data_IF_921043137368
#
_entry.id   IF_921043137368
#
_cell.length_a   1.000
_cell.length_b   1.000
_cell.length_c   1.000
_cell.angle_alpha   90.00
_cell.angle_beta   90.00
_cell.angle_gamma   90.00
#
_symmetry.space_group_name_H-M   'P 1'
#
loop_
_entity.id
_entity.type
_entity.pdbx_description
1 polymer ?
#
# COMPACT_ATOMS: atom_id res chain seq x y z
N UNK A 1 11.06 9.87 -28.79
CA UNK A 1 10.24 10.05 -26.95
C UNK A 1 11.18 9.65 -25.83
N UNK A 2 11.18 11.05 -25.58
CA UNK A 2 12.12 10.63 -24.23
C UNK A 2 11.45 9.31 -23.06
N UNK A 3 11.92 8.78 -22.18
CA UNK A 3 11.09 7.79 -21.61
C UNK A 3 10.85 8.78 -20.36
N UNK A 4 9.18 8.88 -19.79
CA UNK A 4 9.06 9.58 -18.70
C UNK A 4 10.05 9.01 -17.32
N UNK A 5 9.72 9.82 -16.39
CA UNK A 5 10.27 9.47 -15.14
C UNK A 5 9.61 8.40 -14.68
N UNK A 6 10.69 7.61 -13.91
CA UNK A 6 9.63 6.41 -13.38
C UNK A 6 8.80 7.37 -11.57
N UNK A 7 7.38 6.86 -12.04
CA UNK A 7 6.40 7.17 -11.27
C UNK A 7 6.11 8.81 -11.76
N UNK A 8 6.41 8.90 -12.67
CA UNK A 8 6.22 10.40 -13.71
C UNK A 8 4.36 10.46 -13.32
N UNK A 9 3.64 9.36 -13.31
CA UNK A 9 2.22 9.69 -13.66
C UNK A 9 1.97 9.77 -11.83
N UNK A 10 2.28 9.78 -10.64
CA UNK A 10 2.15 10.55 -9.60
C UNK A 10 2.59 11.96 -9.66
N UNK A 11 3.14 12.59 -10.81
CA UNK A 11 3.60 14.24 -10.37
C UNK A 11 3.02 14.16 -11.86
N UNK A 12 2.87 13.76 -12.59
CA UNK A 12 1.87 14.17 -14.24
C UNK A 12 0.63 14.82 -14.29
N UNK A 13 0.29 15.85 -14.16
CA UNK A 13 -0.79 16.67 -14.95
C UNK A 13 -2.30 16.77 -13.94
N UNK A 14 -2.55 18.51 -14.00
CA UNK A 14 -3.17 19.53 -13.42
C UNK A 14 -4.11 19.35 -13.64
N UNK A 15 -4.83 18.10 -14.51
CA UNK A 15 -6.09 18.10 -15.71
C UNK A 15 -6.99 17.66 -15.18
N UNK A 16 -7.22 17.37 -13.46
CA UNK A 16 -8.32 17.02 -12.68
C UNK A 16 -8.19 18.25 -11.79
N UNK A 17 -9.11 19.07 -12.27
CA UNK A 17 -9.42 20.87 -11.48
C UNK A 17 -9.08 20.11 -9.71
N UNK A 18 -8.05 21.01 -9.09
CA UNK A 18 -7.30 20.71 -7.69
C UNK A 18 -8.24 21.69 -7.14
N UNK A 19 -8.94 22.36 -7.40
CA UNK A 19 -9.93 22.92 -6.22
C UNK A 19 -11.75 23.22 -5.93
N UNK A 20 -11.81 22.53 -5.32
CA UNK A 20 -13.20 22.19 -4.30
C UNK A 20 -14.35 23.28 -5.25
N UNK A 21 -13.78 24.16 -5.44
CA UNK A 21 -15.09 24.99 -5.82
C UNK A 21 -15.56 24.61 -6.92
N UNK A 22 -14.52 24.43 -8.13
CA UNK A 22 -14.72 24.53 -9.38
C UNK A 22 -15.41 22.96 -9.34
N UNK A 23 -14.65 21.46 -8.91
CA UNK A 23 -15.31 20.47 -8.50
C UNK A 23 -16.36 20.68 -8.16
N UNK A 24 -17.02 21.41 -7.25
CA UNK A 24 -18.19 21.55 -6.82
C UNK A 24 -19.11 21.91 -8.14
N UNK A 25 -18.33 23.40 -8.57
CA UNK A 25 -19.59 23.95 -9.80
C UNK A 25 -19.50 23.09 -11.03
N UNK A 26 -18.70 22.00 -11.20
CA UNK A 26 -18.96 21.24 -12.43
C UNK A 26 -19.89 20.47 -11.57
N UNK A 27 -19.99 19.60 -10.73
CA UNK A 27 -20.90 18.48 -10.05
C UNK A 27 -22.77 19.49 -10.12
N UNK A 28 -22.53 20.78 -9.98
CA UNK A 28 -23.85 21.68 -10.05
C UNK A 28 -24.27 21.88 -11.50
N UNK A 29 -23.38 21.77 -12.31
CA UNK A 29 -23.42 22.07 -13.69
C UNK A 29 -24.11 20.79 -14.57
N UNK A 30 -24.64 19.71 -13.65
CA UNK A 30 -25.76 18.66 -14.05
C UNK A 30 -26.35 18.01 -13.06
N UNK A 31 -27.66 17.29 -13.49
CA UNK A 31 -28.56 16.72 -12.36
C UNK A 31 -27.53 15.30 -11.59
N UNK A 32 -27.36 15.33 -10.04
CA UNK A 32 -26.79 14.46 -9.10
C UNK A 32 -27.69 13.41 -9.36
N UNK A 33 -27.42 12.20 -9.81
CA UNK A 33 -28.43 11.28 -9.97
C UNK A 33 -28.14 10.07 -8.11
N UNK A 34 -26.88 10.13 -7.27
CA UNK A 34 -26.58 9.56 -5.98
C UNK A 34 -25.25 10.29 -5.14
N UNK A 35 -25.69 10.45 -4.48
CA UNK A 35 -24.84 11.11 -3.71
C UNK A 35 -24.59 10.15 -2.33
N UNK A 36 -23.44 9.87 -1.49
CA UNK A 36 -22.84 9.33 -0.41
C UNK A 36 -21.61 9.78 -0.32
N UNK A 37 -21.57 10.17 1.61
CA UNK A 37 -20.92 10.50 2.05
C UNK A 37 -19.23 9.12 2.51
N UNK A 38 -18.44 9.69 2.23
CA UNK A 38 -17.27 8.91 2.26
C UNK A 38 -15.67 9.31 2.64
N UNK A 39 -14.66 8.38 2.60
CA UNK A 39 -13.63 8.93 3.16
C UNK A 39 -12.40 8.35 1.72
N UNK A 40 -12.13 9.33 1.25
CA UNK A 40 -10.94 9.12 0.27
C UNK A 40 -9.77 9.29 0.82
N UNK A 41 -8.84 7.64 0.28
CA UNK A 41 -8.08 6.98 1.31
C UNK A 41 -6.96 7.17 0.12
N UNK A 42 -5.78 8.03 0.79
CA UNK A 42 -4.51 7.89 -0.30
C UNK A 42 -3.12 7.71 0.48
N UNK A 43 -2.13 7.61 0.55
CA UNK A 43 -0.92 7.24 0.61
C UNK A 43 -0.87 8.21 1.76
N UNK A 44 -0.56 9.76 1.58
CA UNK A 44 -0.16 10.55 2.61
C UNK A 44 -1.51 11.07 3.63
N UNK A 45 -2.39 10.88 3.12
CA UNK A 45 -3.68 11.57 3.91
C UNK A 45 -5.27 10.54 3.72
N UNK A 46 -6.29 10.90 4.64
CA UNK A 46 -7.39 10.18 4.56
C UNK A 46 -8.07 11.50 4.23
N UNK A 47 -9.24 11.53 3.08
CA UNK A 47 -10.03 12.93 3.02
C UNK A 47 -11.46 13.06 3.14
N UNK A 48 -11.94 13.11 4.18
CA UNK A 48 -13.26 12.86 4.02
C UNK A 48 -14.21 14.28 3.60
N UNK A 49 -15.14 13.60 2.78
CA UNK A 49 -16.47 14.51 1.77
C UNK A 49 -17.21 13.44 1.41
N UNK A 50 -17.89 14.07 0.18
CA UNK A 50 -18.92 13.37 -0.44
C UNK A 50 -18.92 12.73 -2.04
N UNK A 51 -19.16 11.93 -2.05
CA UNK A 51 -19.20 11.51 -3.88
C UNK A 51 -20.63 11.72 -4.04
N UNK A 52 -20.55 11.95 -5.59
CA UNK A 52 -21.35 12.37 -6.31
C UNK A 52 -21.51 12.11 -7.60
N UNK A 53 -22.43 11.36 -8.23
CA UNK A 53 -22.57 10.64 -9.41
C UNK A 53 -23.28 11.35 -10.14
N UNK A 54 -22.90 11.75 -11.57
CA UNK A 54 -23.87 13.14 -11.60
C UNK A 54 -24.13 11.90 -13.06
N UNK A 55 -24.32 12.51 -14.52
CA UNK A 55 -24.93 11.96 -15.49
C UNK A 55 -24.17 11.57 -16.28
N UNK A 56 -23.51 12.36 -16.50
CA UNK A 56 -22.09 12.42 -17.39
C UNK A 56 -20.51 12.17 -16.87
N UNK A 57 -20.43 12.28 -15.45
CA UNK A 57 -19.22 11.87 -14.31
C UNK A 57 -19.38 11.92 -13.26
N UNK A 58 -18.45 11.69 -12.33
CA UNK A 58 -18.43 11.22 -10.73
C UNK A 58 -17.31 12.40 -10.19
N UNK A 59 -18.11 12.57 -8.79
CA UNK A 59 -16.92 13.99 -8.39
C UNK A 59 -17.06 13.42 -6.98
N UNK A 60 -15.79 13.77 -6.13
CA UNK A 60 -15.44 13.83 -4.76
C UNK A 60 -15.16 15.12 -4.39
N UNK A 61 -15.90 15.25 -3.52
CA UNK A 61 -15.93 17.14 -2.76
C UNK A 61 -15.89 16.90 -1.29
N UNK A 62 -14.46 17.77 -1.24
CA UNK A 62 -14.04 17.36 0.83
C UNK A 62 -15.14 18.16 1.36
N UNK A 63 -15.20 18.12 2.50
CA UNK A 63 -16.21 18.73 3.29
C UNK A 63 -15.42 20.02 3.70
N UNK A 64 -13.98 20.35 3.81
CA UNK A 64 -13.95 22.13 4.60
C UNK A 64 -12.81 22.73 3.75
N UNK A 65 -13.55 22.64 2.25
CA UNK A 65 -13.05 23.46 1.06
C UNK A 65 -12.89 24.25 1.14
N UNK A 66 -13.57 25.38 1.92
CA UNK A 66 -13.49 26.75 2.20
C UNK A 66 -12.66 26.87 3.10
N UNK A 67 -11.95 26.22 4.44
CA UNK A 67 -11.21 26.56 5.07
C UNK A 67 -9.30 26.22 4.36
N UNK A 68 -9.34 25.95 3.66
CA UNK A 68 -8.31 25.83 2.91
C UNK A 68 -7.36 26.93 2.57
N UNK A 69 -7.96 27.91 2.42
CA UNK A 69 -7.53 29.55 1.77
C UNK A 69 -6.16 29.63 2.82
N UNK A 70 -5.91 29.37 4.21
CA UNK A 70 -5.36 29.44 5.10
C UNK A 70 -3.66 29.12 5.32
N UNK A 71 -4.09 27.90 4.30
CA UNK A 71 -3.09 26.56 5.11
C UNK A 71 -2.48 26.30 3.84
N UNK A 72 -2.12 27.11 3.31
CA UNK A 72 -1.27 26.49 1.56
C UNK A 72 -0.01 26.56 2.51
N UNK A 73 0.51 25.18 3.18
CA UNK A 73 1.92 24.82 3.35
C UNK A 73 2.81 25.32 1.79
N UNK A 74 3.76 25.72 2.75
CA UNK A 74 4.74 26.11 1.90
C UNK A 74 5.58 25.12 0.60
N UNK A 75 5.00 24.07 0.59
CA UNK A 75 5.35 22.48 0.83
C UNK A 75 4.50 21.81 -0.45
N UNK A 76 4.94 21.91 -1.85
CA UNK A 76 4.89 21.21 -2.71
C UNK A 76 4.57 19.92 -2.39
N UNK A 77 3.64 19.45 -4.04
CA UNK A 77 2.86 18.32 -4.44
C UNK A 77 1.75 17.90 -2.88
N UNK A 78 1.19 18.33 -3.01
CA UNK A 78 -0.75 18.15 -2.03
C UNK A 78 -1.18 17.10 -3.38
N UNK A 79 -1.94 16.00 -3.68
CA UNK A 79 -3.00 15.30 -4.54
C UNK A 79 -4.04 16.09 -3.55
N UNK A 80 -4.55 16.83 -5.34
CA UNK A 80 -5.68 18.07 -5.52
C UNK A 80 -7.03 17.15 -4.17
N UNK A 81 -7.11 18.06 -3.34
CA UNK A 81 -8.48 17.70 -2.61
C UNK A 81 -9.42 16.98 -2.50
N UNK A 82 -10.15 17.68 -4.16
CA UNK A 82 -11.19 17.62 -4.57
C UNK A 82 -10.78 16.98 -6.26
N UNK A 83 -11.60 15.92 -6.78
CA UNK A 83 -11.54 15.71 -7.80
C UNK A 83 -13.15 15.30 -8.98
N UNK A 84 -12.55 15.31 -10.28
CA UNK A 84 -13.50 14.70 -10.86
C UNK A 84 -13.29 14.24 -12.25
N UNK A 85 -13.88 13.17 -12.67
CA UNK A 85 -13.90 11.81 -13.62
C UNK A 85 -14.89 12.20 -14.50
N UNK A 86 -14.66 11.32 -15.55
CA UNK A 86 -16.18 11.00 -16.79
C UNK A 86 -16.37 9.44 -16.51
N UNK A 87 -17.00 9.03 -16.88
CA UNK A 87 -17.35 7.31 -16.95
C UNK A 87 -16.56 6.76 -18.04
N UNK A 88 -15.91 7.52 -18.60
CA UNK A 88 -15.19 6.46 -19.96
C UNK A 88 -13.95 6.53 -19.48
N UNK A 89 -13.38 7.21 -18.35
CA UNK A 89 -11.78 7.13 -17.67
C UNK A 89 -11.63 5.68 -17.00
N UNK A 90 -13.37 4.92 -16.69
CA UNK A 90 -13.12 4.06 -15.26
C UNK A 90 -12.71 2.95 -15.99
N UNK A 91 -11.74 1.91 -15.97
CA UNK A 91 -11.23 0.74 -16.37
C UNK A 91 -11.52 -0.63 -15.49
N UNK A 92 -11.78 -0.40 -14.15
CA UNK A 92 -11.94 -1.27 -13.61
C UNK A 92 -12.66 -0.40 -12.02
N UNK A 93 -13.74 -1.25 -11.33
CA UNK A 93 -14.24 -1.09 -9.95
C UNK A 93 -14.14 -2.47 -9.26
N UNK A 94 -14.17 -2.42 -8.33
CA UNK A 94 -13.44 -3.35 -7.10
C UNK A 94 -13.95 -2.98 -5.20
N UNK A 95 -14.49 -3.83 -5.09
CA UNK A 95 -14.92 -4.17 -3.51
C UNK A 95 -13.36 -4.24 -3.17
N UNK A 96 -13.26 -3.24 -1.87
CA UNK A 96 -11.96 -3.47 -0.98
C UNK A 96 -12.33 -3.18 0.39
N UNK A 97 -11.68 -3.84 1.25
CA UNK A 97 -11.42 -3.66 2.63
C UNK A 97 -10.85 -2.56 3.12
N UNK A 98 -11.26 -1.86 3.81
CA UNK A 98 -10.64 -0.29 4.62
C UNK A 98 -10.70 -0.89 6.25
N UNK A 99 -9.93 -1.23 7.00
CA UNK A 99 -9.50 -1.39 7.97
C UNK A 99 -9.94 -2.57 8.90
N UNK A 100 -9.66 -3.67 8.19
CA UNK A 100 -10.47 -5.00 8.05
C UNK A 100 -11.80 -4.71 8.22
N UNK A 101 -12.58 -4.24 7.48
CA UNK A 101 -14.06 -4.27 6.89
C UNK A 101 -14.47 -3.69 5.34
N UNK A 102 -15.08 -4.74 5.12
CA UNK A 102 -15.59 -4.96 3.65
C UNK A 102 -16.36 -3.81 3.25
N UNK A 103 -15.76 -2.46 3.56
CA UNK A 103 -16.71 -1.27 3.13
C UNK A 103 -15.83 -0.30 2.44
N UNK A 104 -14.81 -0.98 1.83
CA UNK A 104 -14.61 0.33 0.60
C UNK A 104 -14.28 -0.04 -1.10
N UNK A 105 -14.09 0.71 -1.75
CA UNK A 105 -14.58 0.84 -3.27
C UNK A 105 -13.24 1.23 -4.07
N UNK A 106 -12.06 0.59 -4.97
CA UNK A 106 -11.47 0.99 -5.45
C UNK A 106 -11.45 1.05 -6.81
N UNK A 107 -11.56 2.48 -7.52
CA UNK A 107 -11.60 2.70 -8.77
C UNK A 107 -10.62 2.82 -9.51
N UNK A 108 -10.15 2.16 -10.57
CA UNK A 108 -9.00 2.22 -11.28
C UNK A 108 -8.98 2.94 -13.00
N UNK A 109 -8.55 3.93 -13.49
CA UNK A 109 -8.80 4.59 -14.42
C UNK A 109 -7.87 4.33 -15.79
N UNK A 110 -8.30 4.91 -16.75
CA UNK A 110 -7.12 4.36 -18.03
C UNK A 110 -6.23 4.57 -18.15
N UNK A 111 -6.18 6.24 -17.79
CA UNK A 111 -4.34 6.35 -17.39
C UNK A 111 -3.26 5.80 -16.12
N UNK A 112 -3.96 4.64 -15.43
CA UNK A 112 -3.48 4.09 -14.69
C UNK A 112 -3.55 4.89 -13.08
N UNK A 113 -4.15 5.74 -12.83
CA UNK A 113 -4.65 6.30 -11.51
C UNK A 113 -5.44 5.25 -10.90
N UNK A 114 -5.48 5.37 -9.71
CA UNK A 114 -6.66 4.49 -8.79
C UNK A 114 -6.67 5.70 -7.90
N UNK A 115 -8.19 5.33 -6.93
CA UNK A 115 -8.95 5.73 -6.30
C UNK A 115 -9.05 4.64 -5.43
N UNK A 116 -9.37 4.80 -3.85
CA UNK A 116 -9.93 4.37 -2.89
C UNK A 116 -11.21 4.89 -2.17
N UNK A 117 -12.20 4.49 -2.10
CA UNK A 117 -12.98 5.29 -1.32
C UNK A 117 -13.67 4.52 -0.35
N UNK A 118 -13.64 4.71 0.79
CA UNK A 118 -14.19 3.94 2.18
C UNK A 118 -15.16 4.36 2.91
N UNK A 119 -16.34 3.70 3.08
CA UNK A 119 -17.83 4.47 3.22
C UNK A 119 -17.93 3.46 5.24
N UNK A 120 -18.88 4.01 5.58
CA UNK A 120 -19.51 3.93 6.78
C UNK A 120 -19.46 2.56 7.11
N UNK A 121 -20.05 1.76 6.10
CA UNK A 121 -21.05 0.18 6.31
C UNK A 121 -20.85 -0.41 4.88
N UNK A 122 -20.89 -1.74 4.94
CA UNK A 122 -21.32 -2.71 3.41
C UNK A 122 -22.02 -2.28 3.04
N UNK A 123 -23.53 -2.20 3.70
CA UNK A 123 -24.38 -1.65 2.28
C UNK A 123 -24.16 -0.36 1.79
N UNK A 124 -23.99 0.49 2.10
CA UNK A 124 -23.03 1.73 1.73
C UNK A 124 -22.21 1.80 0.56
N UNK A 125 -21.25 0.79 1.03
CA UNK A 125 -20.08 0.26 -0.35
C UNK A 125 -21.08 -0.25 -1.61
N UNK A 126 -21.77 -1.37 -0.88
CA UNK A 126 -22.43 -1.91 -2.23
C UNK A 126 -23.24 -1.51 -2.99
N UNK A 127 -24.03 -0.14 -2.31
CA UNK A 127 -25.12 0.37 -2.67
C UNK A 127 -24.07 1.40 -4.53
N UNK A 128 -23.26 2.46 -3.45
CA UNK A 128 -22.03 2.75 -4.41
C UNK A 128 -21.54 2.11 -5.17
N UNK A 129 -21.12 0.90 -5.09
CA UNK A 129 -20.72 0.05 -6.21
C UNK A 129 -21.96 -0.37 -7.19
N UNK A 130 -23.01 -0.53 -6.75
CA UNK A 130 -24.23 -1.11 -7.51
C UNK A 130 -24.59 0.51 -9.01
N UNK A 131 -24.55 2.09 -8.08
CA UNK A 131 -24.75 3.31 -8.77
C UNK A 131 -23.48 3.56 -9.80
N UNK A 132 -22.35 3.39 -9.70
CA UNK A 132 -21.42 3.36 -10.62
C UNK A 132 -21.52 2.25 -11.83
N UNK A 133 -21.81 0.84 -11.38
CA UNK A 133 -21.91 0.26 -12.37
C UNK A 133 -23.15 0.19 -13.21
N UNK A 134 -24.17 0.75 -12.82
CA UNK A 134 -25.54 0.89 -13.59
C UNK A 134 -25.32 2.29 -14.85
N UNK A 135 -23.74 3.17 -14.72
CA UNK A 135 -23.49 4.46 -15.55
C UNK A 135 -22.93 3.42 -16.78
N UNK A 136 -23.44 4.18 -17.39
CA UNK A 136 -22.18 3.39 -18.99
C UNK A 136 -20.81 3.86 -19.02
N UNK A 137 -19.91 2.92 -19.10
CA UNK A 137 -18.88 2.64 -18.21
C UNK A 137 -18.00 2.26 -19.60
N UNK A 138 -17.88 2.48 -20.98
CA UNK A 138 -17.49 2.03 -21.84
C UNK A 138 -16.22 1.37 -22.00
N UNK A 139 -14.82 1.77 -21.07
CA UNK A 139 -13.78 1.09 -20.65
C UNK A 139 -13.68 -0.10 -19.66
N UNK A 140 -15.08 -0.21 -19.58
CA UNK A 140 -14.83 -1.55 -18.12
C UNK A 140 -14.82 -2.63 -18.59
N UNK A 141 -13.30 -2.98 -18.17
CA UNK A 141 -12.86 -4.51 -18.03
C UNK A 141 -13.54 -5.46 -17.43
N UNK A 142 -14.12 -6.06 -17.72
CA UNK A 142 -14.10 -7.68 -16.72
C UNK A 142 -13.05 -8.15 -15.86
N UNK A 143 -13.02 -8.44 -14.50
CA UNK A 143 -11.70 -8.47 -13.90
C UNK A 143 -11.66 -9.62 -13.86
N UNK A 144 -10.32 -10.32 -14.12
CA UNK A 144 -9.72 -11.35 -14.78
C UNK A 144 -10.14 -12.31 -13.59
N UNK A 145 -10.53 -13.86 -13.94
CA UNK A 145 -10.50 -14.91 -13.11
C UNK A 145 -8.99 -15.26 -12.58
N UNK A 146 -9.48 -15.34 -11.59
CA UNK A 146 -7.75 -15.59 -10.67
C UNK A 146 -7.54 -17.53 -11.14
N UNK A 147 -8.06 -17.79 -11.83
CA UNK A 147 -8.05 -19.66 -12.07
C UNK A 147 -7.24 -19.17 -13.84
N UNK A 148 -7.68 -18.46 -14.47
CA UNK A 148 -7.57 -18.10 -15.80
C UNK A 148 -5.75 -17.45 -15.62
N UNK A 149 -5.92 -16.45 -14.78
CA UNK A 149 -4.21 -15.94 -14.41
C UNK A 149 -3.48 -17.25 -13.95
N UNK A 150 -3.62 -18.00 -13.31
CA UNK A 150 -2.57 -19.09 -12.60
C UNK A 150 -2.55 -19.95 -13.77
N UNK A 151 -3.32 -20.28 -14.72
CA UNK A 151 -2.88 -21.05 -15.90
C UNK A 151 -2.43 -20.45 -16.79
N UNK A 152 -2.32 -18.96 -16.98
CA UNK A 152 -1.13 -18.04 -17.86
C UNK A 152 -0.26 -18.15 -17.28
N UNK A 153 0.15 -18.38 -15.93
CA UNK A 153 1.18 -17.95 -15.22
C UNK A 153 1.99 -19.36 -15.02
N UNK A 154 1.18 -20.42 -15.08
CA UNK A 154 1.67 -21.95 -14.64
C UNK A 154 2.23 -22.48 -16.49
N UNK A 155 1.79 -21.82 -17.82
CA UNK A 155 1.88 -21.99 -19.42
C UNK A 155 2.83 -21.01 -19.29
N UNK A 156 3.61 -19.88 -18.27
CA UNK A 156 4.46 -19.03 -18.97
C UNK A 156 4.54 -17.90 -19.71
N UNK A 157 3.21 -17.47 -20.06
CA UNK A 157 2.69 -16.19 -20.70
C UNK A 157 2.76 -15.43 -20.02
N UNK A 158 2.70 -15.14 -18.63
CA UNK A 158 2.82 -13.88 -17.59
C UNK A 158 3.73 -14.30 -16.46
N UNK A 159 4.66 -13.27 -16.05
CA UNK A 159 5.94 -13.57 -15.72
C UNK A 159 5.32 -13.48 -14.00
N UNK A 160 6.26 -14.51 -13.15
CA UNK A 160 6.22 -13.86 -11.55
C UNK A 160 5.43 -12.79 -11.12
N UNK A 161 6.30 -12.10 -11.63
CA UNK A 161 6.02 -10.37 -11.27
C UNK A 161 4.65 -9.77 -11.54
N UNK A 162 4.42 -10.31 -12.98
CA UNK A 162 3.01 -10.25 -13.31
C UNK A 162 2.04 -10.88 -12.43
N UNK A 163 2.26 -12.14 -12.36
CA UNK A 163 1.16 -12.98 -11.33
C UNK A 163 1.19 -12.31 -10.04
N UNK A 164 2.02 -12.44 -9.20
CA UNK A 164 1.99 -11.81 -7.96
C UNK A 164 1.45 -10.02 -7.95
N UNK A 165 1.78 -9.65 -8.87
CA UNK A 165 0.42 -8.26 -8.80
C UNK A 165 -0.69 -8.71 -9.02
N UNK A 166 -1.13 -9.42 -9.92
CA UNK A 166 -2.42 -9.62 -9.99
C UNK A 166 -2.82 -10.88 -8.31
N UNK A 167 -1.71 -11.16 -8.11
CA UNK A 167 -2.70 -11.76 -6.38
C UNK A 167 -2.93 -10.84 -5.70
N UNK A 168 -1.86 -10.01 -5.58
CA UNK A 168 -1.87 -8.65 -4.59
C UNK A 168 -3.14 -8.15 -4.92
N UNK A 169 -3.04 -7.72 -5.89
CA UNK A 169 -4.38 -6.98 -6.20
C UNK A 169 -5.83 -7.41 -6.08
N UNK A 170 -6.33 -9.14 -6.08
CA UNK A 170 -7.56 -10.18 -5.94
C UNK A 170 -7.63 -10.03 -4.66
N UNK A 171 -5.95 -9.81 -3.62
CA UNK A 171 -6.61 -10.21 -2.37
C UNK A 171 -6.56 -8.59 -1.55
N UNK A 172 -6.91 -7.45 -2.18
CA UNK A 172 -7.26 -6.44 -1.87
C UNK A 172 -6.71 -5.26 -1.80
N UNK A 173 -5.15 -5.48 -1.62
CA UNK A 173 -3.88 -4.79 -1.73
C UNK A 173 -3.58 -3.29 -2.02
N UNK A 174 -3.78 -2.73 -1.79
CA UNK A 174 -3.55 -1.33 -2.80
C UNK A 174 -2.66 -0.58 -2.29
N UNK A 175 -1.89 0.03 -3.39
CA UNK A 175 -0.74 1.61 -3.17
C UNK A 175 -1.45 2.42 -2.36
N UNK A 176 -2.85 2.69 -2.25
CA UNK A 176 -3.46 3.78 -1.56
C UNK A 176 -2.97 3.85 -0.46
N UNK A 177 -3.52 2.65 0.40
CA UNK A 177 -3.52 2.17 1.43
C UNK A 177 -2.05 1.70 2.01
N UNK A 178 -1.14 2.21 3.19
CA UNK A 178 0.18 1.53 3.46
C UNK A 178 -0.04 0.74 4.05
N UNK A 179 -0.82 0.59 4.95
CA UNK A 179 -1.39 -0.98 5.70
C UNK A 179 -1.70 -1.72 5.13
N UNK A 180 -2.26 -2.03 3.56
CA UNK A 180 -2.29 -2.68 2.94
C UNK A 180 -1.66 -3.03 1.59
N UNK A 181 -0.31 -2.08 1.66
CA UNK A 181 0.57 -2.38 0.39
C UNK A 181 0.74 -3.23 0.16
N UNK A 182 0.98 -3.94 -1.18
CA UNK A 182 1.68 -4.93 -1.99
C UNK A 182 2.61 -5.53 -1.51
N UNK A 183 2.60 -7.15 -1.48
CA UNK A 183 3.77 -7.57 -0.72
C UNK A 183 4.89 -8.68 -1.41
N UNK A 184 5.55 -8.52 -1.94
CA UNK A 184 6.96 -9.59 -2.20
C UNK A 184 7.71 -10.21 -1.47
N UNK A 185 7.73 -11.66 -1.88
CA UNK A 185 8.70 -12.02 -1.42
C UNK A 185 9.98 -11.62 -1.11
N UNK A 186 10.88 -12.15 0.09
CA UNK A 186 12.66 -11.88 -0.36
C UNK A 186 12.94 -13.14 -1.16
N UNK A 187 13.62 -13.28 -2.38
CA UNK A 187 14.11 -14.39 -3.56
C UNK A 187 15.44 -14.28 -3.03
N UNK A 188 16.63 -13.72 -2.61
CA UNK A 188 17.77 -14.26 -2.24
C UNK A 188 17.92 -14.25 -0.80
N UNK A 189 18.79 -14.47 -0.63
CA UNK A 189 19.23 -14.72 1.29
C UNK A 189 21.11 -14.47 1.06
N UNK A 190 21.28 -14.58 0.04
CA UNK A 190 22.79 -13.65 0.31
C UNK A 190 23.01 -12.65 -0.50
N UNK A 191 23.71 -11.62 0.55
CA UNK A 191 23.72 -10.23 0.43
C UNK A 191 25.24 -9.80 1.07
N UNK A 192 25.92 -10.58 1.14
CA UNK A 192 27.68 -10.71 1.11
C UNK A 192 28.09 -10.64 0.19
N UNK A 193 28.21 -11.82 -0.82
CA UNK A 193 28.72 -11.96 -2.06
C UNK A 193 29.11 -10.88 -2.82
N UNK A 194 30.20 -10.66 -3.32
CA UNK A 194 30.83 -9.43 -4.59
C UNK A 194 30.11 -9.90 -5.89
N UNK A 195 29.90 -11.45 -5.78
CA UNK A 195 29.58 -12.08 -6.85
C UNK A 195 28.39 -12.70 -6.70
N UNK A 196 27.12 -12.72 -7.81
CA UNK A 196 26.24 -14.30 -7.30
C UNK A 196 26.05 -14.61 -8.37
N UNK A 197 26.56 -16.92 -8.32
CA UNK A 197 26.07 -17.35 -9.03
C UNK A 197 24.67 -17.77 -9.03
N UNK A 198 23.86 -17.32 -9.93
CA UNK A 198 22.18 -17.80 -10.09
C UNK A 198 21.83 -19.13 -10.24
N UNK A 199 22.85 -19.93 -10.43
CA UNK A 199 22.56 -21.34 -10.83
C UNK A 199 23.00 -22.27 -9.00
N UNK A 200 23.15 -21.23 -8.70
CA UNK A 200 23.58 -21.79 -6.95
C UNK A 200 21.55 -21.79 -6.46
N UNK A 201 21.45 -23.31 -6.26
CA UNK A 201 20.21 -22.96 -5.56
C UNK A 201 20.19 -22.42 -3.67
N UNK A 202 21.91 -22.53 -3.09
CA UNK A 202 21.90 -22.06 -2.08
C UNK A 202 22.23 -20.45 -1.28
N UNK A 203 21.96 -19.94 -2.83
CA UNK A 203 21.39 -18.27 -2.61
C UNK A 203 20.08 -17.94 -2.46
N UNK A 204 19.12 -18.63 -2.35
CA UNK A 204 17.51 -18.42 -2.90
C UNK A 204 17.16 -18.97 -1.33
N UNK A 205 16.36 -17.97 -1.04
CA UNK A 205 15.41 -17.82 0.26
C UNK A 205 14.64 -19.32 0.09
N UNK A 206 14.19 -20.00 1.17
CA UNK A 206 13.24 -20.90 0.84
C UNK A 206 11.42 -20.44 0.90
N UNK A 207 10.84 -20.48 -0.29
CA UNK A 207 9.82 -19.92 -0.35
C UNK A 207 8.53 -20.83 0.60
N UNK A 208 8.75 -21.99 0.66
CA UNK A 208 8.24 -22.93 1.85
C UNK A 208 7.72 -22.65 3.06
N UNK A 209 8.58 -21.61 3.34
CA UNK A 209 8.73 -21.08 4.55
C UNK A 209 8.86 -19.32 4.59
N UNK A 210 7.86 -19.11 6.04
CA UNK A 210 7.76 -17.68 6.57
C UNK A 210 9.47 -17.12 6.63
N UNK A 211 9.43 -15.54 6.31
CA UNK A 211 10.49 -14.73 6.63
C UNK A 211 11.61 -15.05 7.80
N UNK A 212 10.39 -15.43 9.00
CA UNK A 212 11.30 -15.31 10.06
C UNK A 212 11.59 -16.63 10.53
N UNK A 213 11.56 -17.72 9.64
CA UNK A 213 11.74 -19.11 9.70
C UNK A 213 13.04 -19.41 8.96
N UNK A 214 13.97 -18.84 8.23
CA UNK A 214 14.56 -19.14 7.27
C UNK A 214 15.76 -20.33 7.64
N UNK A 215 15.93 -20.00 9.26
CA UNK A 215 16.82 -20.88 10.23
C UNK A 215 16.36 -21.55 10.81
N UNK A 216 16.58 -22.77 10.79
CA UNK A 216 15.91 -23.73 11.62
C UNK A 216 16.24 -23.60 13.59
N UNK A 217 16.96 -23.47 13.65
CA UNK A 217 17.72 -22.85 14.78
C UNK A 217 16.75 -21.99 16.00
N UNK A 218 16.09 -21.35 14.74
CA UNK A 218 14.92 -20.24 15.29
C UNK A 218 13.45 -20.77 15.33
N UNK A 219 12.97 -22.10 14.78
CA UNK A 219 11.85 -22.56 14.38
C UNK A 219 11.53 -22.61 16.00
N UNK A 220 11.98 -23.45 16.86
CA UNK A 220 11.58 -23.64 18.30
C UNK A 220 10.85 -22.77 18.96
N UNK A 221 12.26 -21.42 19.27
CA UNK A 221 11.33 -20.18 19.63
C UNK A 221 10.09 -19.62 19.63
N UNK A 222 9.87 -19.46 18.01
CA UNK A 222 8.59 -19.61 17.62
C UNK A 222 7.43 -20.42 18.07
N UNK A 223 7.65 -21.35 18.37
CA UNK A 223 7.04 -22.91 18.36
C UNK A 223 6.53 -22.47 20.13
N UNK A 224 7.87 -22.88 20.83
CA UNK A 224 7.67 -22.24 22.04
C UNK A 224 7.10 -21.02 23.18
N UNK A 225 7.01 -20.02 21.98
CA UNK A 225 6.44 -18.89 22.42
C UNK A 225 4.50 -19.21 21.99
N UNK A 226 4.62 -19.69 20.64
CA UNK A 226 2.70 -19.86 20.97
C UNK A 226 2.54 -20.71 21.74
N UNK A 227 3.00 -21.94 21.89
CA UNK A 227 2.84 -22.90 22.95
C UNK A 227 2.26 -22.30 24.59
N UNK A 228 3.01 -21.21 24.81
CA UNK A 228 3.61 -20.70 26.16
C UNK A 228 1.68 -19.88 26.23
N UNK A 229 1.71 -18.75 25.02
CA UNK A 229 0.64 -18.27 24.96
C UNK A 229 -0.53 -18.64 25.42
N UNK A 230 -0.74 -20.68 24.00
CA UNK A 230 -2.06 -21.51 24.59
C UNK A 230 -1.95 -21.46 25.91
N UNK A 231 -1.11 -21.82 26.88
CA UNK A 231 -0.91 -22.09 28.43
C UNK A 231 -1.89 -20.98 28.56
N UNK A 232 -1.08 -19.84 28.84
CA UNK A 232 -1.56 -18.63 28.98
C UNK A 232 -3.64 -18.47 28.99
N UNK A 233 -3.55 -18.68 27.37
CA UNK A 233 -5.09 -18.01 26.95
C UNK A 233 -6.03 -19.22 27.60
N UNK A 234 -5.36 -20.44 28.19
CA UNK A 234 -6.16 -21.23 28.27
C UNK A 234 -7.05 -21.57 29.74
N UNK A 235 -5.52 -20.88 30.56
CA UNK A 235 -5.83 -20.26 32.27
C UNK A 235 -7.10 -19.33 32.34
N UNK A 236 -7.45 -18.46 31.00
CA UNK A 236 -7.94 -17.38 31.30
C UNK A 236 -8.01 -16.32 31.85
N UNK A 237 -8.60 -14.66 32.11
CA UNK A 237 -7.92 -14.04 32.64
C UNK A 237 -8.06 -13.93 34.24
N UNK A 238 -7.19 -13.33 35.02
CA UNK A 238 -6.93 -13.41 36.48
C UNK A 238 -7.54 -11.59 36.90
N UNK A 239 -8.38 -11.38 37.77
CA UNK A 239 -8.87 -10.44 37.88
C UNK A 239 -7.65 -9.12 38.44
N UNK A 240 -6.53 -10.06 38.78
CA UNK A 240 -5.56 -8.85 38.04
C UNK A 240 -4.68 -8.44 37.38
N UNK A 241 -5.10 -9.04 36.02
CA UNK A 241 -4.12 -9.04 34.75
C UNK A 241 -4.80 -7.89 33.88
N UNK A 242 -3.57 -6.83 33.78
CA UNK A 242 -3.56 -5.52 33.38
C UNK A 242 -4.36 -5.68 32.11
N UNK A 243 -4.36 -6.55 31.49
CA UNK A 243 -4.87 -7.24 29.65
C UNK A 243 -5.80 -8.66 29.19
N UNK A 244 -6.84 -8.48 28.86
CA UNK A 244 -7.32 -9.44 28.31
C UNK A 244 -6.47 -10.59 27.94
N UNK A 245 -6.97 -12.03 27.79
CA UNK A 245 -5.90 -12.80 27.29
C UNK A 245 -5.59 -12.82 25.65
N UNK A 246 -4.80 -12.97 25.09
CA UNK A 246 -4.27 -12.59 24.13
C UNK A 246 -4.59 -14.06 23.01
N UNK A 247 -5.15 -14.28 22.04
CA UNK A 247 -5.16 -15.36 21.41
C UNK A 247 -3.24 -15.99 20.93
N UNK A 248 -3.47 -17.24 20.85
CA UNK A 248 -1.93 -17.76 20.86
C UNK A 248 -1.29 -17.51 19.40
N UNK A 249 0.00 -16.61 19.14
CA UNK A 249 0.63 -16.83 17.83
C UNK A 249 1.94 -16.70 17.88
N UNK A 250 2.71 -16.90 16.97
CA UNK A 250 3.76 -17.24 16.34
C UNK A 250 4.42 -15.81 16.39
N UNK A 251 4.02 -14.88 15.73
CA UNK A 251 4.58 -13.49 15.27
C UNK A 251 3.70 -12.48 16.30
N UNK A 252 4.52 -11.59 16.95
CA UNK A 252 3.82 -10.26 17.67
C UNK A 252 3.99 -9.22 16.22
N UNK A 253 4.78 -9.71 15.12
CA UNK A 253 4.39 -8.32 14.43
C UNK A 253 4.93 -9.15 12.64
N UNK A 254 4.02 -7.84 12.07
CA UNK A 254 3.51 -8.16 10.51
C UNK A 254 4.46 -7.57 9.68
N UNK A 255 4.25 -8.93 8.66
CA UNK A 255 5.78 -8.87 7.40
C UNK A 255 4.81 -7.87 6.73
N UNK A 256 4.06 -6.98 6.74
CA UNK A 256 3.45 -5.78 5.52
C UNK A 256 2.64 -4.51 6.72
N UNK A 257 3.51 -3.48 6.70
CA UNK A 257 2.79 -2.60 7.43
C UNK A 257 3.12 -0.98 7.07
N UNK A 258 2.69 -0.10 7.36
CA UNK A 258 2.68 0.93 6.79
C UNK A 258 4.60 1.52 6.93
N UNK A 259 5.07 1.67 8.56
CA UNK A 259 6.00 1.23 8.78
C UNK A 259 7.42 0.44 8.00
N UNK A 260 7.05 -0.51 7.37
CA UNK A 260 8.09 -1.39 6.40
C UNK A 260 7.70 -0.67 5.29
N UNK A 261 6.36 0.17 4.80
CA UNK A 261 6.77 0.90 3.19
C UNK A 261 7.39 1.74 2.75
N UNK A 262 7.27 2.73 4.49
CA UNK A 262 8.28 4.08 4.87
C UNK A 262 9.78 3.60 4.41
N UNK A 263 10.08 2.67 5.61
CA UNK A 263 11.09 2.22 5.46
C UNK A 263 12.12 2.10 4.60
N UNK A 264 11.50 1.15 3.87
CA UNK A 264 11.90 1.16 2.14
C UNK A 264 12.14 2.10 1.35
N UNK A 265 10.86 3.12 1.21
CA UNK A 265 10.73 4.23 0.25
C UNK A 265 11.50 5.50 1.24
N UNK A 266 11.95 5.31 2.22
CA UNK A 266 12.28 6.96 2.93
C UNK A 266 13.16 7.91 1.54
N UNK A 267 13.54 7.28 0.78
CA UNK A 267 14.60 7.84 0.04
C UNK A 267 13.73 8.51 -1.15
N UNK A 268 12.55 8.01 -1.75
CA UNK A 268 11.58 8.93 -2.79
C UNK A 268 10.44 9.37 -1.85
N UNK A 269 10.05 10.75 -2.71
CA UNK A 269 9.03 11.76 -2.10
C UNK A 269 7.76 10.89 -2.79
N UNK A 270 6.60 11.12 -2.45
CA UNK A 270 6.45 11.93 -0.99
C UNK A 270 6.67 10.86 0.25
N UNK A 271 7.37 9.88 -0.22
CA UNK A 271 7.58 9.28 1.60
C UNK A 271 8.58 9.34 2.36
N UNK A 272 9.49 9.97 2.06
CA UNK A 272 10.21 10.82 2.92
C UNK A 272 9.72 11.33 4.20
N UNK A 273 8.80 12.82 3.55
CA UNK A 273 7.92 13.73 4.35
C UNK A 273 7.06 12.62 4.98
N UNK A 274 6.42 11.39 4.65
CA UNK A 274 5.44 10.56 5.50
C UNK A 274 6.24 9.97 6.54
N UNK A 275 7.40 9.22 6.28
CA UNK A 275 8.35 8.59 7.13
C UNK A 275 8.64 9.55 8.64
N UNK A 276 9.17 11.20 8.02
CA UNK A 276 9.02 11.82 9.14
C UNK A 276 8.17 12.39 10.15
N UNK A 277 7.00 12.40 9.39
CA UNK A 277 5.48 12.48 10.09
C UNK A 277 5.84 11.19 10.84
N UNK A 278 5.60 10.25 10.33
CA UNK A 278 5.63 8.71 11.22
C UNK A 278 6.36 8.68 12.41
N UNK A 279 7.46 9.58 12.14
CA UNK A 279 8.48 9.45 13.53
C UNK A 279 8.62 10.66 14.14
N UNK A 280 7.50 11.24 14.43
CA UNK A 280 6.99 12.37 15.33
C UNK A 280 8.10 13.68 14.84
N UNK A 281 8.48 13.67 13.20
CA UNK A 281 9.17 14.79 12.91
C UNK A 281 11.49 14.61 13.29
N UNK A 282 11.55 13.38 14.07
CA UNK A 282 12.62 13.65 14.22
C UNK A 282 13.68 12.08 13.42
N UNK A 283 14.18 12.60 12.73
CA UNK A 283 15.08 11.58 12.61
C UNK A 283 16.07 10.68 13.68
N UNK A 284 15.29 10.12 14.49
CA UNK A 284 15.48 10.15 16.02
C UNK A 284 17.09 9.08 15.86
N UNK A 285 17.03 7.77 14.54
CA UNK A 285 18.50 7.37 14.53
C UNK A 285 18.78 7.05 13.16
N UNK A 286 20.13 7.80 12.81
CA UNK A 286 20.24 7.65 11.14
C UNK A 286 20.34 5.37 10.81
N UNK A 287 20.65 4.76 12.40
CA UNK A 287 20.83 3.45 12.27
C UNK A 287 19.54 2.65 12.32
N UNK A 288 18.15 3.44 12.28
CA UNK A 288 17.34 2.92 11.98
C UNK A 288 16.53 2.81 10.66
N UNK A 289 16.93 3.58 9.68
CA UNK A 289 16.37 3.76 8.67
C UNK A 289 17.16 2.95 7.94
N UNK A 290 16.47 2.70 6.22
CA UNK A 290 17.06 1.31 5.38
C UNK A 290 18.12 1.57 4.99
N UNK A 291 19.32 0.78 4.97
CA UNK A 291 20.35 1.09 4.88
C UNK A 291 21.31 0.04 4.36
N UNK A 292 21.24 -0.95 4.41
CA UNK A 292 21.53 -2.16 4.03
C UNK A 292 20.48 -3.28 3.75
N UNK A 293 20.58 -3.95 2.55
CA UNK A 293 19.83 -5.31 2.12
C UNK A 293 20.68 -6.25 3.41
N UNK A 294 21.49 -6.25 3.39
CA UNK A 294 22.07 -7.56 4.43
C UNK A 294 21.61 -7.11 5.40
N UNK A 295 21.90 -6.23 6.16
CA UNK A 295 20.84 -6.10 7.52
C UNK A 295 19.53 -6.03 7.79
N UNK A 296 18.61 -5.83 6.57
CA UNK A 296 17.38 -6.27 6.40
C UNK A 296 17.00 -7.33 6.59
N UNK A 297 17.94 -8.57 5.53
CA UNK A 297 17.85 -9.93 5.52
C UNK A 297 17.95 -10.47 6.74
N UNK A 298 19.24 -10.64 7.28
CA UNK A 298 19.33 -10.79 8.57
C UNK A 298 18.59 -10.79 9.58
N UNK A 299 18.44 -9.27 9.91
CA UNK A 299 16.90 -9.11 11.11
C UNK A 299 15.46 -9.60 10.26
N UNK A 300 15.46 -9.39 9.75
CA UNK A 300 13.69 -9.76 9.33
C UNK A 300 14.00 -11.98 8.91
N UNK A 301 14.72 -12.31 9.18
CA UNK A 301 14.75 -13.74 8.71
C UNK A 301 15.08 -14.24 9.90
N UNK A 302 16.20 -13.81 10.79
CA UNK A 302 16.72 -15.04 11.76
C UNK A 302 17.85 -14.10 13.31
N UNK A 303 17.87 -12.69 12.77
CA UNK A 303 18.40 -12.10 14.33
C UNK A 303 17.44 -11.17 15.28
N UNK A 304 16.37 -10.82 14.56
CA UNK A 304 15.73 -10.32 15.42
C UNK A 304 14.09 -10.94 15.48
N UNK A 305 13.49 -10.45 16.42
CA UNK A 305 12.21 -11.32 16.51
C UNK A 305 11.21 -10.83 16.48
N UNK A 306 11.06 -9.41 16.51
CA UNK A 306 10.09 -8.52 15.89
C UNK A 306 10.25 -8.20 14.33
N UNK A 307 11.10 -8.52 13.83
CA UNK A 307 11.29 -7.83 12.53
C UNK A 307 10.99 -9.11 11.80
N UNK A 308 9.95 -9.00 10.99
CA UNK A 308 9.22 -10.13 10.09
C UNK A 308 9.32 -9.35 8.26
N UNK A 309 9.22 -8.44 8.35
CA UNK A 309 9.07 -8.05 6.77
C UNK A 309 9.05 -8.83 5.72
N UNK A 310 8.15 -8.74 4.67
CA UNK A 310 8.75 -8.93 3.40
C UNK A 310 8.59 -7.49 2.59
N UNK A 311 9.16 -7.86 1.35
CA UNK A 311 9.17 -6.98 0.29
C UNK A 311 8.40 -6.70 -0.12
N UNK A 312 8.98 -5.53 -0.98
CA UNK A 312 7.49 -4.78 -1.54
C UNK A 312 7.91 -4.75 -3.37
N UNK A 313 7.15 -4.41 -3.97
CA UNK A 313 7.27 -4.84 -5.25
C UNK A 313 8.27 -3.48 -6.28
N UNK A 314 8.43 -2.68 -5.41
CA UNK A 314 9.54 -1.62 -5.73
C UNK A 314 11.24 -2.75 -5.94
N UNK A 315 11.39 -3.05 -5.25
CA UNK A 315 12.36 -3.69 -5.19
C UNK A 315 12.89 -4.90 -6.43
N UNK A 316 11.89 -4.73 -7.31
CA UNK A 316 11.80 -5.73 -8.55
C UNK A 316 12.18 -4.88 -9.71
N UNK A 317 11.83 -3.20 -9.53
CA UNK A 317 11.67 -3.03 -10.57
C UNK A 317 12.06 -1.16 -10.90
N UNK A 318 11.85 -0.58 -9.14
CA UNK A 318 12.20 0.87 -9.25
C UNK A 318 13.56 0.79 -8.72
N UNK A 319 15.07 0.63 -9.49
CA UNK A 319 16.32 1.10 -8.34
C UNK A 319 16.37 2.62 -7.62
N UNK A 320 16.10 3.57 -8.34
CA UNK A 320 15.67 4.84 -7.64
C UNK A 320 15.29 4.94 -6.00
N UNK A 321 14.30 4.23 -5.49
CA UNK A 321 14.03 3.87 -3.54
C UNK A 321 15.30 3.42 -3.08
N UNK A 322 16.97 2.90 -3.84
CA UNK A 322 17.88 2.62 -3.53
C UNK A 322 19.53 3.61 -3.25
N UNK A 323 18.51 5.21 -4.18
CA UNK A 323 19.53 6.27 -4.45
C UNK A 323 19.59 7.25 -3.88
N UNK A 324 20.67 7.67 -3.02
CA UNK A 324 19.91 9.28 -2.61
C UNK A 324 20.63 10.27 -3.55
N UNK A 325 19.58 10.47 -4.35
CA UNK A 325 19.11 11.74 -5.23
C UNK A 325 19.06 12.96 -4.94
N UNK A 326 18.39 13.10 -3.15
CA UNK A 326 18.18 14.84 -2.84
C UNK A 326 19.01 14.84 -2.41
N UNK A 327 20.58 13.96 -1.92
CA UNK A 327 21.70 14.08 -1.03
C UNK A 327 21.25 14.84 0.38
N UNK A 328 19.84 14.42 1.24
CA UNK A 328 19.40 14.58 2.23
C UNK A 328 20.19 13.38 3.63
N UNK A 329 20.55 14.41 4.63
CA UNK A 329 21.39 13.15 5.40
C UNK A 329 20.51 12.13 6.21
N UNK A 330 20.09 10.90 5.40
CA UNK A 330 19.18 9.81 6.05
C UNK A 330 20.12 9.05 6.66
N UNK A 331 21.74 9.25 6.51
CA UNK A 331 22.88 8.19 6.54
C UNK A 331 24.06 8.89 7.09
N UNK A 332 25.05 8.92 8.37
CA UNK A 332 25.81 9.46 8.54
C UNK A 332 27.00 8.73 7.56
N UNK A 333 26.50 7.43 6.85
CA UNK A 333 27.43 6.85 5.82
C UNK A 333 26.89 7.48 4.69
N UNK A 334 28.52 7.99 4.24
CA UNK A 334 27.80 8.68 2.35
C UNK A 334 28.87 7.61 1.56
N UNK A 335 27.94 6.10 1.68
CA UNK A 335 28.05 4.67 1.00
C UNK A 335 26.82 4.31 0.23
N UNK A 336 26.96 4.44 -1.00
CA UNK A 336 26.43 3.80 -2.21
C UNK A 336 25.90 2.09 -1.01
N UNK A 337 24.66 1.48 -1.19
CA UNK A 337 24.32 0.10 -1.02
C UNK A 337 24.83 -0.73 -1.54
#
# INVERSE_FOLDING_TARGET
PAARAPLSFLFEDKTHSSFSSTVKDKATSEPIRFTRRCISVAPSRETSGELLLGKSGMYFVEDNAADAHDNQSVHGETEAASFSWTYEEIKEVHKRWWQLRDNAVEIFLTNGRTLLLAFHTTKFRDDVYHNILTSDLPNLLEYGNITALTHLWGSGQISNFEYLTHLNKHSGRSFNDLMQYPVFPFILKDYISETLDLGDSSIYRNLNKPIAVQSKEKEDRYVDNYKYLEEEYRKGAHDDDPMPPVQPYHYGSHYSNSGTVLHFLVRMPPFTKMFLAYQDQSFDIPDRTFHSMNTTWRLSSFESMTDVKELIPEFFYLPEFLVNREGRIIDHAHRPL
#
